data_IF_251967396845
#
_entry.id   IF_251967396845
#
_cell.length_a   1.000
_cell.length_b   1.000
_cell.length_c   1.000
_cell.angle_alpha   90.00
_cell.angle_beta   90.00
_cell.angle_gamma   90.00
#
_symmetry.space_group_name_H-M   'P 1'
#
loop_
_entity.id
_entity.type
_entity.pdbx_description
1 polymer ?
#
# COMPACT_ATOMS: atom_id res chain seq x y z
N UNK A 1 13.48 -7.23 -20.73
CA UNK A 1 13.06 -5.88 -19.69
C UNK A 1 14.54 -6.19 -18.83
N UNK A 2 15.17 -5.60 -18.52
CA UNK A 2 16.49 -5.10 -17.73
C UNK A 2 15.64 -4.83 -16.20
N UNK A 3 16.25 -6.04 -15.04
CA UNK A 3 15.53 -5.53 -13.65
C UNK A 3 16.45 -4.86 -13.06
N UNK A 4 15.59 -4.16 -12.34
CA UNK A 4 15.88 -3.18 -10.82
C UNK A 4 16.32 -3.75 -10.23
N UNK A 5 17.63 -4.21 -10.23
CA UNK A 5 18.55 -4.95 -9.07
C UNK A 5 19.30 -3.63 -7.87
N UNK A 6 19.14 -3.75 -6.97
CA UNK A 6 19.49 -3.17 -5.75
C UNK A 6 18.80 -2.03 -5.48
N UNK A 7 17.81 -1.93 -5.65
CA UNK A 7 16.43 -0.41 -5.77
C UNK A 7 15.79 -0.78 -4.28
N UNK A 8 15.72 0.40 -3.57
CA UNK A 8 14.72 0.46 -2.46
C UNK A 8 13.43 0.11 -2.69
N UNK A 9 12.57 -0.78 -2.13
CA UNK A 9 11.29 -0.86 -2.58
C UNK A 9 10.50 -0.22 -1.17
N UNK A 10 9.78 0.86 -0.85
CA UNK A 10 9.19 1.17 0.14
C UNK A 10 7.69 0.89 0.17
N UNK A 11 7.14 -0.03 1.20
CA UNK A 11 5.74 0.09 0.98
C UNK A 11 5.29 1.00 1.91
N UNK A 12 3.52 1.35 2.14
CA UNK A 12 3.02 1.47 3.37
C UNK A 12 1.54 1.42 3.07
N UNK A 13 0.58 1.23 4.08
CA UNK A 13 -1.04 1.46 4.04
C UNK A 13 -1.17 1.30 5.12
N UNK A 14 -2.95 1.32 5.42
CA UNK A 14 -3.78 1.60 6.29
C UNK A 14 -3.64 0.38 6.77
N UNK A 15 -3.97 -0.07 8.36
CA UNK A 15 -4.25 -1.04 9.15
C UNK A 15 -6.24 -1.26 8.93
N UNK A 16 -6.42 -2.51 8.84
CA UNK A 16 -8.31 -3.18 8.84
C UNK A 16 -9.10 -2.55 8.92
N UNK A 17 -8.87 -1.28 10.16
CA UNK A 17 -9.90 -0.18 10.32
C UNK A 17 -9.81 1.40 9.67
N UNK A 18 -8.41 0.98 8.91
CA UNK A 18 -8.32 1.92 7.39
C UNK A 18 -7.39 3.21 8.15
N UNK A 19 -6.96 2.94 9.37
CA UNK A 19 -5.96 3.84 9.82
C UNK A 19 -4.59 3.75 9.39
N UNK A 20 -3.80 4.78 9.38
CA UNK A 20 -2.74 5.21 8.90
C UNK A 20 -1.72 4.80 10.03
N UNK A 21 -0.16 4.32 10.36
CA UNK A 21 0.54 4.56 11.78
C UNK A 21 0.97 6.26 10.88
N UNK A 22 1.59 7.13 12.57
CA UNK A 22 2.41 8.42 12.14
C UNK A 22 1.46 9.44 11.53
N UNK A 23 -0.04 9.16 11.90
CA UNK A 23 -0.65 10.11 10.89
C UNK A 23 -1.72 10.64 12.78
N UNK A 24 -1.90 11.85 12.21
CA UNK A 24 -3.01 12.42 13.85
C UNK A 24 -3.87 12.99 12.33
N UNK A 25 -5.25 12.10 12.68
CA UNK A 25 -6.64 12.73 12.57
C UNK A 25 -7.46 13.11 13.80
N UNK A 26 -8.58 13.54 12.96
CA UNK A 26 -9.67 14.38 13.94
C UNK A 26 -10.22 13.38 14.68
N UNK A 27 -10.05 11.76 14.47
CA UNK A 27 -10.82 10.42 14.83
C UNK A 27 -9.92 9.74 15.61
N UNK A 28 -8.29 9.67 15.04
CA UNK A 28 -7.68 8.82 16.43
C UNK A 28 -6.01 9.66 15.95
N UNK A 29 -5.05 9.16 16.54
CA UNK A 29 -3.52 9.39 16.99
C UNK A 29 -2.54 8.46 16.74
N UNK A 30 -2.08 8.50 15.68
CA UNK A 30 -0.80 7.25 15.55
C UNK A 30 0.79 7.42 15.61
N UNK A 31 0.66 9.12 15.59
CA UNK A 31 1.84 9.60 15.59
C UNK A 31 3.03 8.81 16.52
N UNK A 32 3.97 8.49 15.83
CA UNK A 32 5.03 7.76 16.70
C UNK A 32 5.11 6.31 16.06
N UNK A 33 4.00 5.80 15.65
CA UNK A 33 3.37 4.67 15.25
C UNK A 33 4.38 4.10 13.99
N UNK A 34 4.92 2.82 13.65
CA UNK A 34 5.47 2.47 12.51
C UNK A 34 4.77 1.42 11.80
N UNK A 35 3.22 0.62 12.40
CA UNK A 35 2.96 -0.39 11.68
C UNK A 35 2.85 0.07 10.21
N UNK A 36 2.96 -1.58 9.60
CA UNK A 36 2.50 -1.65 8.22
C UNK A 36 3.09 -0.82 7.30
N UNK A 37 4.53 -0.03 7.68
CA UNK A 37 5.83 0.36 7.01
C UNK A 37 6.50 -0.11 6.34
N UNK A 38 7.65 -0.36 5.66
CA UNK A 38 8.78 -1.00 5.77
C UNK A 38 9.08 -0.96 4.00
N UNK A 39 10.67 -1.18 3.83
CA UNK A 39 11.42 -1.06 2.77
C UNK A 39 12.15 -2.75 2.94
N UNK A 40 12.46 -3.09 1.07
CA UNK A 40 12.96 -4.21 1.00
C UNK A 40 13.84 -3.51 -0.25
N UNK A 41 15.37 -4.22 -0.43
CA UNK A 41 15.96 -4.19 -1.26
C UNK A 41 15.83 -5.24 -2.57
N UNK A 42 15.49 -5.16 -3.66
CA UNK A 42 15.20 -5.82 -4.93
C UNK A 42 16.60 -6.97 -4.94
N UNK A 43 16.21 -7.99 -5.16
CA UNK A 43 17.19 -9.45 -5.20
C UNK A 43 17.88 -8.94 -6.71
N UNK A 44 18.66 -10.16 -7.05
CA UNK A 44 19.39 -10.16 -8.37
C UNK A 44 18.25 -10.44 -9.66
N UNK A 45 17.05 -10.86 -9.60
CA UNK A 45 15.73 -10.70 -9.95
C UNK A 45 15.38 -9.66 -9.96
N UNK A 46 15.08 -8.78 -9.42
CA UNK A 46 14.62 -7.30 -9.37
C UNK A 46 13.31 -7.61 -8.41
N UNK A 47 13.40 -8.31 -7.42
CA UNK A 47 12.01 -8.95 -7.08
C UNK A 47 12.06 -8.37 -5.27
N UNK A 48 11.21 -8.18 -4.89
CA UNK A 48 10.96 -7.82 -3.39
C UNK A 48 9.93 -8.85 -2.83
N UNK A 49 9.29 -9.12 -1.84
CA UNK A 49 8.54 -9.85 -0.56
C UNK A 49 8.37 -8.84 0.72
N UNK A 50 6.74 -9.11 0.23
CA UNK A 50 6.58 -8.31 1.69
C UNK A 50 5.41 -9.15 2.59
N UNK A 51 5.56 -9.49 3.91
CA UNK A 51 4.54 -9.99 4.44
C UNK A 51 3.90 -8.86 5.46
N UNK A 52 2.94 -8.63 4.83
CA UNK A 52 1.87 -7.79 5.48
C UNK A 52 0.40 -8.02 5.65
N UNK A 53 -0.41 -7.61 5.87
CA UNK A 53 -2.58 -7.74 6.20
C UNK A 53 -3.09 -7.06 4.55
N UNK A 54 -4.05 -7.54 4.48
CA UNK A 54 -4.54 -6.41 3.75
C UNK A 54 -5.51 -5.65 4.11
N UNK A 55 -4.82 -4.27 3.36
CA UNK A 55 -5.38 -3.05 3.92
C UNK A 55 -7.14 -2.61 3.98
N UNK A 56 -7.40 -1.98 5.32
CA UNK A 56 -8.74 -1.66 5.34
C UNK A 56 -9.31 -0.50 4.41
N UNK A 57 -10.70 -0.24 4.48
CA UNK A 57 -11.16 0.92 3.48
C UNK A 57 -11.01 2.41 4.43
N UNK A 58 -11.22 3.62 3.99
CA UNK A 58 -10.99 4.77 4.25
C UNK A 58 -11.81 5.57 3.09
N UNK A 59 -12.71 6.84 3.96
CA UNK A 59 -13.63 7.60 3.05
C UNK A 59 -12.75 7.76 1.62
N UNK A 60 -13.52 8.36 0.59
CA UNK A 60 -12.91 8.80 -0.47
C UNK A 60 -12.03 8.07 -0.76
N UNK A 61 -11.12 6.67 -0.74
CA UNK A 61 -10.34 5.87 -1.66
C UNK A 61 -10.95 4.24 -1.45
N UNK A 62 -10.72 3.90 -2.49
CA UNK A 62 -10.31 2.25 -2.88
C UNK A 62 -9.16 2.09 -2.29
N UNK A 63 -9.22 0.57 -2.17
CA UNK A 63 -8.38 -0.02 -1.41
C UNK A 63 -6.95 -0.33 -1.90
N UNK A 64 -5.83 0.07 -1.09
CA UNK A 64 -4.90 -0.15 -1.98
C UNK A 64 -3.55 -0.22 -0.68
N UNK A 65 -2.35 -0.14 -1.37
CA UNK A 65 -0.92 -0.22 -0.91
C UNK A 65 -0.47 0.61 -1.60
N UNK A 66 0.59 1.55 -0.83
CA UNK A 66 1.14 2.32 -1.33
C UNK A 66 2.33 1.98 -1.88
N UNK A 67 3.47 2.24 -2.79
CA UNK A 67 4.33 1.83 -3.36
C UNK A 67 5.45 2.66 -3.55
N UNK A 68 6.93 3.43 -3.06
CA UNK A 68 7.48 4.21 -3.69
C UNK A 68 9.11 3.20 -4.33
N UNK A 69 9.34 3.16 -5.12
CA UNK A 69 10.94 2.99 -5.35
C UNK A 69 12.07 3.61 -5.81
N UNK A 70 13.19 3.54 -5.31
CA UNK A 70 13.87 4.33 -5.02
C UNK A 70 15.09 3.57 -5.71
N UNK A 71 15.95 4.12 -6.96
CA UNK A 71 16.88 3.84 -7.68
C UNK A 71 18.27 4.45 -7.26
N UNK A 72 18.88 3.88 -7.20
CA UNK A 72 20.36 5.45 -7.56
C UNK A 72 20.98 4.40 -9.01
N UNK A 73 21.00 5.54 -9.84
CA UNK A 73 21.74 5.78 -10.91
C UNK A 73 23.41 5.28 -10.66
N UNK A 74 24.24 5.35 -11.71
CA UNK A 74 25.29 5.18 -12.16
C UNK A 74 25.88 7.07 -11.82
N UNK A 75 25.15 7.20 -12.65
CA UNK A 75 25.50 8.82 -12.10
C UNK A 75 25.35 9.59 -10.99
N UNK A 76 25.16 8.97 -10.14
CA UNK A 76 25.18 9.13 -8.63
C UNK A 76 23.66 10.56 -8.25
N UNK A 77 22.52 10.27 -9.77
CA UNK A 77 21.40 10.19 -9.30
C UNK A 77 20.07 9.40 -8.84
N UNK A 78 19.50 9.84 -7.51
CA UNK A 78 18.54 9.43 -6.58
C UNK A 78 16.81 9.79 -8.05
N UNK A 79 16.81 8.37 -7.96
CA UNK A 79 16.08 8.53 -9.17
C UNK A 79 14.09 7.84 -8.05
N UNK A 80 13.22 8.44 -7.99
CA UNK A 80 12.24 8.28 -7.62
C UNK A 80 10.91 7.57 -8.38
N UNK A 81 10.04 6.70 -7.97
CA UNK A 81 8.48 6.45 -8.54
C UNK A 81 8.12 6.38 -7.25
N UNK A 82 6.44 6.80 -7.28
CA UNK A 82 5.59 6.43 -6.31
C UNK A 82 4.10 6.48 -6.95
N UNK A 83 3.85 5.43 -6.42
CA UNK A 83 2.31 4.44 -7.24
C UNK A 83 1.38 3.87 -5.99
N UNK A 84 0.38 3.84 -6.76
CA UNK A 84 -0.51 2.67 -5.49
C UNK A 84 -0.83 1.44 -6.61
N UNK A 85 -0.72 0.07 -5.28
CA UNK A 85 -1.02 -0.89 -5.58
C UNK A 85 -2.17 -1.52 -5.56
N UNK A 86 -3.53 -1.59 -6.23
CA UNK A 86 -4.82 -1.67 -6.15
C UNK A 86 -5.04 -3.38 -6.48
N UNK A 87 -6.81 -3.79 -5.76
CA UNK A 87 -6.52 -5.08 -5.50
C UNK A 87 -8.30 -5.40 -6.28
N UNK A 88 -8.36 -6.68 -6.90
CA UNK A 88 -9.68 -6.98 -7.44
C UNK A 88 -10.80 -6.67 -6.97
N UNK A 89 -12.25 -6.00 -7.54
CA UNK A 89 -13.20 -5.95 -6.49
C UNK A 89 -13.96 -7.46 -5.73
N UNK A 90 -13.60 -7.97 -6.41
CA UNK A 90 -14.50 -9.75 -6.13
C UNK A 90 -13.83 -10.11 -4.99
N UNK A 91 -12.15 -9.94 -5.11
CA UNK A 91 -11.24 -10.34 -4.21
C UNK A 91 -11.40 -9.36 -2.68
N UNK A 92 -11.85 -8.19 -3.22
CA UNK A 92 -11.87 -7.00 -1.47
C UNK A 92 -13.13 -7.45 -1.12
N UNK A 93 -14.52 -8.20 -1.90
CA UNK A 93 -15.59 -8.46 -1.49
C UNK A 93 -15.71 -9.03 -0.72
N UNK A 94 -14.71 -10.79 -0.82
CA UNK A 94 -14.65 -11.55 -0.08
C UNK A 94 -13.89 -11.50 1.39
N UNK A 95 -12.63 -10.74 1.30
CA UNK A 95 -12.32 -10.45 2.24
C UNK A 95 -12.94 -9.72 3.45
N UNK A 96 -13.49 -8.85 2.91
CA UNK A 96 -14.37 -7.74 3.74
C UNK A 96 -15.72 -8.67 4.61
N UNK A 97 -15.84 -10.04 4.39
CA UNK A 97 -16.56 -10.83 4.79
C UNK A 97 -16.40 -11.28 6.11
N UNK A 98 -14.71 -11.30 6.09
CA UNK A 98 -14.07 -12.10 7.46
C UNK A 98 -13.35 -11.21 8.24
N UNK A 99 -13.36 -11.56 9.38
CA UNK A 99 -13.00 -10.76 10.76
C UNK A 99 -11.37 -10.45 10.34
N UNK A 100 -11.28 -9.05 10.92
CA UNK A 100 -11.78 -8.03 11.48
C UNK A 100 -12.50 -7.41 10.28
N UNK A 101 -12.10 -7.22 8.85
CA UNK A 101 -12.58 -6.58 8.30
C UNK A 101 -14.54 -6.36 8.08
N UNK A 102 -15.15 -7.35 8.47
CA UNK A 102 -16.75 -7.31 8.76
C UNK A 102 -16.87 -6.14 9.88
N UNK A 103 -16.22 -6.09 10.66
CA UNK A 103 -16.77 -5.10 11.74
C UNK A 103 -17.07 -3.92 11.51
N UNK A 104 -16.88 -3.29 10.67
CA UNK A 104 -17.22 -2.01 9.44
C UNK A 104 -18.12 -2.34 8.80
N UNK A 105 -19.06 -1.51 9.21
CA UNK A 105 -20.55 -1.18 7.67
C UNK A 105 -19.29 -0.94 6.64
N UNK A 106 -19.78 -1.59 5.45
CA UNK A 106 -18.68 -1.45 4.37
C UNK A 106 -19.70 -0.15 3.59
N UNK A 107 -19.24 0.86 4.10
CA UNK A 107 -19.56 2.17 2.77
C UNK A 107 -19.32 1.18 1.23
N UNK A 108 -20.27 1.12 0.41
CA UNK A 108 -20.54 0.29 -0.76
C UNK A 108 -19.78 1.77 -1.72
N UNK A 109 -18.93 3.10 -1.12
CA UNK A 109 -19.12 4.69 -2.23
C UNK A 109 -17.71 4.52 -3.12
N UNK A 110 -17.29 3.73 -3.26
CA UNK A 110 -15.82 3.82 -4.21
C UNK A 110 -16.05 1.82 -5.07
N UNK A 111 -16.80 1.85 -5.63
CA UNK A 111 -16.76 1.00 -6.79
C UNK A 111 -16.23 2.32 -7.95
N UNK A 112 -14.91 3.43 -7.67
CA UNK A 112 -14.59 4.38 -8.53
C UNK A 112 -13.88 2.91 -9.60
N UNK A 113 -14.02 2.89 -10.59
CA UNK A 113 -13.32 2.27 -12.01
C UNK A 113 -12.18 3.24 -11.91
N UNK A 114 -11.10 3.02 -11.34
CA UNK A 114 -10.01 3.64 -11.77
C UNK A 114 -8.79 3.21 -12.48
N UNK A 115 -9.17 2.83 -14.08
CA UNK A 115 -8.29 2.67 -14.95
C UNK A 115 -7.18 3.67 -15.02
N UNK A 116 -5.95 3.02 -14.36
CA UNK A 116 -5.08 4.00 -14.38
C UNK A 116 -3.86 3.07 -15.28
N UNK A 117 -3.82 3.03 -16.49
CA UNK A 117 -2.53 2.68 -17.32
C UNK A 117 -1.24 3.20 -16.99
N UNK A 118 -0.19 1.95 -16.81
CA UNK A 118 1.12 3.33 -17.10
C UNK A 118 1.68 2.58 -18.60
#
# INVERSE_FOLDING_TARGET
>A
MLAFVQSAVDIWHCDANGVYSDVEDSSFNTVGKKFLRGYQVTDAEGKVTFTTIYPGWYPGRTVHIHVKVRVDTADGKAQEFTSQLYFDDAFTDEVYKLAPYNSREQSFLIKNRMICSF
#
